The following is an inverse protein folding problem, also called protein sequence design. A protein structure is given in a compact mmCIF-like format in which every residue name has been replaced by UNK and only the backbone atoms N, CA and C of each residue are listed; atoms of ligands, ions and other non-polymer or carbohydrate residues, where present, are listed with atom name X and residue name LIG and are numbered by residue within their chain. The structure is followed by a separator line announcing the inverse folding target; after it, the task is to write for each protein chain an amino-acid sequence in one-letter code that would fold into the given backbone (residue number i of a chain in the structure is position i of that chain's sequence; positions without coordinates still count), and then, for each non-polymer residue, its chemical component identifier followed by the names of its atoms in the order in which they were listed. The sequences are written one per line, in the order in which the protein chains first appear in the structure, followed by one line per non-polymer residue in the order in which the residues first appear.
data_IF_175443796186
#
_entry.id   IF_175443796186
#
_cell.length_a   1.000
_cell.length_b   1.000
_cell.length_c   1.000
_cell.angle_alpha   90.00
_cell.angle_beta   90.00
_cell.angle_gamma   90.00
#
_symmetry.space_group_name_H-M   'P 1'
#
loop_
_entity.id
_entity.type
_entity.pdbx_description
1 polymer ?
#
# COMPACT_ATOMS: atom_id res chain seq x y z
N UNK A 1 -29.52 -8.29 4.17
CA UNK A 1 -28.09 -8.12 3.54
C UNK A 1 -27.57 -6.62 3.71
N UNK A 2 -28.55 -5.27 3.49
CA UNK A 2 -28.08 -4.18 3.56
C UNK A 2 -27.37 -3.61 5.16
N UNK A 3 -27.97 -4.10 5.84
CA UNK A 3 -27.57 -3.95 7.49
C UNK A 3 -25.81 -4.46 7.48
N UNK A 4 -25.96 -5.89 7.25
CA UNK A 4 -24.56 -6.41 7.38
C UNK A 4 -23.20 -5.99 6.69
N UNK A 5 -23.46 -5.54 5.43
CA UNK A 5 -22.78 -4.81 4.56
C UNK A 5 -21.94 -3.19 5.51
N UNK A 6 -23.21 -2.50 5.65
CA UNK A 6 -22.79 -1.78 6.39
C UNK A 6 -21.90 -1.31 7.95
N UNK A 7 -22.22 -2.49 8.35
CA UNK A 7 -21.02 -2.82 9.80
C UNK A 7 -20.05 -3.06 9.16
N UNK A 8 -19.73 -4.14 8.36
CA UNK A 8 -18.69 -4.66 7.72
C UNK A 8 -17.82 -3.09 7.05
N UNK A 9 -18.61 -2.42 6.16
CA UNK A 9 -18.00 -1.51 5.79
C UNK A 9 -17.54 -0.31 6.92
N UNK A 10 -17.89 0.03 8.11
CA UNK A 10 -17.85 0.95 9.26
C UNK A 10 -16.62 0.33 9.74
N UNK A 11 -16.74 -1.23 10.22
CA UNK A 11 -15.76 -1.88 10.96
C UNK A 11 -13.74 -1.39 10.09
N UNK A 12 -13.77 -0.86 8.87
CA UNK A 12 -12.66 -0.35 8.30
C UNK A 12 -11.64 0.49 8.50
N UNK A 13 -13.57 0.98 8.59
CA UNK A 13 -12.27 2.54 9.55
C UNK A 13 -12.14 2.48 10.97
N UNK A 14 -13.45 1.89 11.63
CA UNK A 14 -13.08 1.36 13.13
C UNK A 14 -11.56 0.58 13.55
N UNK A 15 -11.04 -0.02 12.92
CA UNK A 15 -9.89 -0.62 12.83
C UNK A 15 -8.71 0.19 13.23
N UNK A 16 -8.65 1.89 12.25
CA UNK A 16 -7.69 2.43 12.15
C UNK A 16 -7.76 3.31 13.35
N UNK A 17 -6.47 2.94 14.31
CA UNK A 17 -5.78 3.72 15.35
C UNK A 17 -6.49 5.47 15.22
N UNK A 18 -7.61 5.50 16.37
CA UNK A 18 -8.17 7.21 16.19
C UNK A 18 -7.33 8.36 15.83
N UNK A 19 -6.13 8.11 16.54
CA UNK A 19 -5.00 9.31 16.24
C UNK A 19 -4.58 9.44 14.77
N UNK A 20 -4.46 7.86 14.01
CA UNK A 20 -4.19 8.09 12.21
C UNK A 20 -5.75 8.65 11.97
N UNK A 21 -6.65 8.37 12.16
CA UNK A 21 -8.17 9.19 11.76
C UNK A 21 -8.10 9.91 11.04
N UNK A 22 -8.06 10.71 12.61
CA UNK A 22 -7.55 12.23 12.88
C UNK A 22 -7.17 12.93 11.85
N UNK A 23 -5.58 12.00 11.80
CA UNK A 23 -4.27 12.70 11.03
C UNK A 23 -4.88 12.70 9.23
N UNK A 24 -5.49 11.58 8.81
CA UNK A 24 -5.95 11.03 7.44
C UNK A 24 -6.97 12.08 7.29
N UNK A 25 -7.96 12.24 7.94
CA UNK A 25 -8.80 13.15 7.34
C UNK A 25 -8.46 14.98 7.47
N UNK A 26 -7.21 15.24 7.73
CA UNK A 26 -6.57 16.57 7.84
C UNK A 26 -5.35 16.62 6.56
N UNK A 27 -5.43 15.65 6.21
CA UNK A 27 -4.23 15.02 5.36
C UNK A 27 -4.01 15.65 4.13
N UNK A 28 -3.39 16.46 3.37
CA UNK A 28 -3.55 16.80 1.86
C UNK A 28 -3.22 15.80 0.89
N UNK A 29 -2.01 15.22 1.25
CA UNK A 29 -2.15 13.88 0.13
C UNK A 29 -1.74 12.48 1.45
N UNK A 30 -2.40 11.35 0.73
CA UNK A 30 -1.71 10.14 1.30
C UNK A 30 -1.14 9.34 -0.11
N UNK A 31 0.23 9.18 0.09
CA UNK A 31 1.40 8.79 -0.92
C UNK A 31 1.93 7.40 -0.93
N UNK A 32 1.75 6.61 -1.38
CA UNK A 32 1.47 5.13 -1.67
C UNK A 32 3.31 5.15 -2.44
N UNK A 33 4.36 4.33 -1.52
CA UNK A 33 5.49 4.30 -2.11
C UNK A 33 5.56 2.97 -2.57
N UNK A 34 5.74 2.34 -3.54
CA UNK A 34 6.04 1.25 -3.80
C UNK A 34 7.20 0.55 -3.24
N UNK A 35 7.89 -0.47 -3.29
CA UNK A 35 9.28 -1.00 -2.99
C UNK A 35 9.97 -0.78 -4.35
N UNK A 36 10.10 -0.15 -5.36
CA UNK A 36 10.20 0.31 -6.67
C UNK A 36 12.00 0.69 -6.62
N UNK A 37 12.58 -0.64 -7.26
CA UNK A 37 13.85 0.29 -7.23
C UNK A 37 14.03 1.30 -7.94
N UNK A 38 13.47 1.80 -9.16
CA UNK A 38 13.56 2.82 -9.62
C UNK A 38 13.20 3.93 -9.35
N UNK A 39 12.83 3.95 -8.25
CA UNK A 39 12.54 5.59 -7.38
C UNK A 39 13.81 5.76 -6.68
N UNK A 40 14.05 7.31 -6.98
CA UNK A 40 15.02 7.92 -6.35
C UNK A 40 14.68 8.86 -5.83
N UNK A 41 15.75 8.95 -4.98
CA UNK A 41 16.02 10.59 -4.28
C UNK A 41 15.30 11.37 -4.72
N UNK A 42 15.67 11.79 -5.57
CA UNK A 42 15.35 12.83 -6.86
C UNK A 42 13.35 12.80 -6.62
N UNK A 43 12.72 11.45 -7.03
CA UNK A 43 11.49 11.29 -6.94
C UNK A 43 11.13 11.76 -5.47
N UNK A 44 11.70 11.25 -4.52
CA UNK A 44 11.11 11.69 -2.91
C UNK A 44 11.36 14.03 -2.70
N UNK A 45 12.54 13.87 -3.19
CA UNK A 45 12.38 15.67 -3.43
C UNK A 45 11.68 16.28 -4.31
N UNK A 46 10.77 15.71 -5.27
CA UNK A 46 10.15 16.39 -5.99
C UNK A 46 8.54 16.18 -5.61
N UNK A 47 8.71 15.24 -4.35
CA UNK A 47 7.06 15.23 -3.68
C UNK A 47 7.14 16.31 -2.98
N UNK A 48 7.80 16.91 -2.41
CA UNK A 48 7.98 18.21 -1.65
C UNK A 48 7.04 17.99 -0.12
N UNK A 49 7.63 16.47 0.87
CA UNK A 49 7.34 15.95 1.51
C UNK A 49 6.78 17.04 2.70
N UNK A 50 5.84 17.39 3.21
CA UNK A 50 5.31 18.08 4.11
C UNK A 50 4.52 17.71 5.52
N UNK A 51 4.31 18.50 6.69
CA UNK A 51 3.48 17.66 7.71
C UNK A 51 2.26 17.27 7.71
N UNK A 52 1.66 17.51 6.37
CA UNK A 52 0.22 17.18 6.40
C UNK A 52 0.24 16.03 5.39
N UNK A 53 1.50 15.48 4.55
CA UNK A 53 1.27 14.34 3.87
C UNK A 53 1.71 13.11 4.75
N UNK A 54 0.65 11.76 4.19
CA UNK A 54 0.71 10.74 4.92
C UNK A 54 1.68 9.93 4.00
N UNK A 55 2.69 9.40 4.14
CA UNK A 55 3.82 8.22 3.88
C UNK A 55 3.06 6.89 3.75
N UNK A 56 2.51 6.10 2.94
CA UNK A 56 1.91 4.60 3.40
C UNK A 56 3.88 3.87 2.23
N UNK A 57 4.20 2.90 3.17
CA UNK A 57 5.51 1.87 2.77
C UNK A 57 5.13 0.69 3.09
N UNK A 58 5.49 -0.21 2.40
CA UNK A 58 4.76 -1.60 2.61
C UNK A 58 6.33 -2.29 2.63
N UNK A 59 5.75 -3.07 3.60
CA UNK A 59 6.82 -4.86 4.06
C UNK A 59 8.51 -4.12 4.40
N UNK A 60 9.21 -4.03 3.88
CA UNK A 60 10.60 -4.31 4.24
C UNK A 60 10.81 -2.46 4.07
N UNK A 61 9.84 -1.70 3.29
CA UNK A 61 9.95 0.08 3.40
C UNK A 61 11.28 -0.09 2.53
N UNK A 62 11.70 -0.51 1.49
CA UNK A 62 13.00 -0.38 0.65
C UNK A 62 13.29 1.16 1.23
N UNK A 63 12.38 1.97 0.41
CA UNK A 63 12.74 3.19 0.94
C UNK A 63 12.73 4.11 2.17
N UNK A 64 12.93 3.81 2.97
CA UNK A 64 12.57 3.72 4.64
C UNK A 64 13.57 5.02 5.19
N UNK A 65 15.04 5.04 4.52
CA UNK A 65 16.01 6.20 4.42
C UNK A 65 15.60 7.57 3.91
N UNK A 66 14.61 7.50 2.76
CA UNK A 66 14.06 9.21 2.89
C UNK A 66 12.99 9.34 3.32
N UNK A 67 12.63 8.36 4.31
CA UNK A 67 11.16 8.95 4.67
C UNK A 67 11.89 10.17 6.04
N UNK A 68 11.00 11.43 6.19
CA UNK A 68 10.51 12.38 7.24
C UNK A 68 9.70 12.11 8.60
N UNK A 69 10.56 12.40 9.55
CA UNK A 69 9.93 12.87 10.91
C UNK A 69 8.61 13.24 10.93
N UNK A 70 8.89 14.44 9.91
CA UNK A 70 7.69 15.74 9.94
C UNK A 70 6.42 15.01 9.37
N UNK A 71 6.59 13.68 8.43
CA UNK A 71 5.51 13.75 7.59
C UNK A 71 4.87 12.48 8.42
N UNK A 72 3.89 12.08 7.94
CA UNK A 72 2.40 10.67 9.09
C UNK A 72 3.28 9.71 8.22
N UNK A 73 3.60 9.29 9.32
CA UNK A 73 4.45 7.32 8.38
C UNK A 73 3.34 6.26 8.76
N UNK A 74 3.03 5.18 7.25
CA UNK A 74 1.93 4.44 7.79
C UNK A 74 2.76 2.99 7.45
N UNK A 75 3.00 2.42 8.22
CA UNK A 75 4.38 1.04 7.69
C UNK A 75 2.96 0.18 7.45
N UNK A 76 2.87 -0.77 6.24
CA UNK A 76 1.91 -1.57 6.20
C UNK A 76 2.74 -3.24 5.93
N UNK A 77 1.79 -4.02 6.50
CA UNK A 77 2.94 -5.60 6.12
C UNK A 77 1.63 -6.49 6.42
N UNK A 78 2.09 -6.89 4.94
CA UNK A 78 1.80 -8.33 4.65
C UNK A 78 1.97 -9.30 5.36
N UNK A 79 0.86 -10.43 6.26
CA UNK A 79 1.03 -11.79 6.47
C UNK A 79 1.55 -13.04 5.76
N UNK A 80 2.25 -13.12 5.94
CA UNK A 80 2.51 -14.69 5.31
C UNK A 80 2.19 -15.94 6.41
N UNK A 81 0.55 -16.81 5.68
CA UNK A 81 -0.12 -17.22 6.54
C UNK A 81 0.63 -18.76 7.11
N UNK A 82 1.75 -18.98 6.06
CA UNK A 82 2.91 -20.30 6.23
C UNK A 82 3.70 -20.42 6.96
N UNK A 83 4.29 -18.70 6.93
CA UNK A 83 5.33 -18.89 8.28
C UNK A 83 5.76 -18.34 9.34
N UNK A 84 3.99 -17.98 9.55
CA UNK A 84 3.33 -16.91 11.24
C UNK A 84 4.28 -16.04 10.85
N UNK A 85 4.62 -14.89 10.03
CA UNK A 85 5.25 -13.89 10.43
C UNK A 85 5.03 -12.80 9.40
N UNK A 86 4.91 -11.56 9.58
CA UNK A 86 4.39 -10.26 8.71
C UNK A 86 6.20 -10.05 8.28
N UNK A 87 5.62 -9.81 6.71
CA UNK A 87 6.78 -9.06 5.91
C UNK A 87 7.50 -8.05 6.48
N UNK A 88 8.69 -7.97 6.47
CA UNK A 88 9.95 -6.55 6.96
C UNK A 88 9.83 -6.35 8.45
N UNK A 89 8.80 -7.15 9.54
CA UNK A 89 9.37 -7.39 10.65
C UNK A 89 10.04 -8.30 11.32
N UNK A 90 10.83 -7.93 12.18
CA UNK A 90 11.23 -6.77 12.66
C UNK A 90 11.61 -5.38 11.82
N UNK A 91 11.22 -4.36 12.18
CA UNK A 91 11.24 -3.03 11.00
C UNK A 91 12.99 -2.85 11.15
N UNK A 92 13.35 -2.71 10.12
CA UNK A 92 14.88 -1.88 9.83
C UNK A 92 15.13 -0.78 10.75
N UNK A 93 15.74 -0.85 11.23
CA UNK A 93 17.02 0.59 12.17
C UNK A 93 16.75 2.07 11.82
N UNK A 94 16.25 2.21 10.41
CA UNK A 94 16.21 3.88 10.42
C UNK A 94 14.25 4.03 10.49
N UNK A 95 13.76 2.42 10.27
CA UNK A 95 12.09 2.97 10.67
C UNK A 95 12.07 3.20 11.96
N UNK A 96 12.66 2.21 12.95
CA UNK A 96 12.51 2.46 14.64
C UNK A 96 13.02 3.36 14.97
N UNK A 97 13.68 4.13 14.74
CA UNK A 97 14.28 5.56 14.65
C UNK A 97 13.39 6.58 14.04
N UNK A 98 12.48 6.46 13.54
CA UNK A 98 11.21 7.28 12.94
C UNK A 98 10.28 7.22 14.34
N UNK A 99 9.98 6.29 14.80
CA UNK A 99 8.65 5.66 15.86
C UNK A 99 9.34 5.94 17.00
N UNK A 100 10.84 6.17 17.21
CA UNK A 100 11.76 6.67 18.10
C UNK A 100 11.64 8.34 18.53
N UNK A 101 11.55 8.92 16.88
CA UNK A 101 11.55 10.61 17.08
C UNK A 101 10.30 11.07 16.83
N UNK A 102 9.08 10.22 16.22
CA UNK A 102 7.83 11.43 16.08
C UNK A 102 6.84 10.13 16.09
N UNK A 103 7.11 8.83 17.34
CA UNK A 103 5.89 7.71 17.78
C UNK A 103 4.32 8.71 17.92
N UNK A 104 3.99 9.87 17.75
CA UNK A 104 2.52 10.53 17.12
C UNK A 104 2.61 10.21 15.64
N UNK A 105 3.13 9.81 14.70
CA UNK A 105 3.21 10.27 13.35
C UNK A 105 3.68 8.77 12.50
N UNK A 106 4.12 7.82 13.76
CA UNK A 106 3.93 6.57 12.76
C UNK A 106 2.97 5.43 13.34
N UNK A 107 2.83 5.04 12.39
CA UNK A 107 1.47 4.09 12.56
C UNK A 107 1.84 2.63 11.66
N UNK A 108 1.22 1.58 12.04
CA UNK A 108 1.78 0.28 11.32
C UNK A 108 0.13 -0.60 11.06
N UNK A 109 0.12 -0.74 9.94
CA UNK A 109 -1.24 -1.82 9.33
C UNK A 109 -0.79 -3.01 9.05
N UNK A 110 -1.29 -4.05 9.88
CA UNK A 110 -1.19 -5.41 9.74
C UNK A 110 -2.52 -5.98 8.89
N UNK A 111 -2.21 -6.27 7.57
CA UNK A 111 -3.32 -7.15 6.63
C UNK A 111 -2.64 -8.59 6.26
N UNK A 112 -4.07 -8.97 6.34
CA UNK A 112 -3.89 -10.39 5.87
C UNK A 112 -3.87 -11.04 7.07
N UNK A 113 -4.21 -10.46 8.57
CA UNK A 113 -3.87 -11.31 9.96
C UNK A 113 -4.96 -12.72 9.79
N UNK A 114 -4.81 -13.66 9.70
CA UNK A 114 -5.77 -14.90 9.88
C UNK A 114 -5.83 -15.76 11.25
N UNK A 115 -4.89 -15.37 12.53
CA UNK A 115 -4.55 -15.49 14.01
C UNK A 115 -5.18 -14.86 14.96
N UNK A 116 -5.85 -14.45 15.40
CA UNK A 116 -6.26 -13.85 16.58
C UNK A 116 -5.16 -13.53 17.01
N UNK A 117 -5.31 -11.61 16.94
CA UNK A 117 -3.95 -10.78 18.04
C UNK A 117 -4.55 -9.91 18.73
N UNK A 118 -3.78 -9.85 20.13
CA UNK A 118 -4.60 -8.34 20.31
C UNK A 118 -3.81 -6.98 19.76
N UNK A 119 -4.95 -6.30 20.78
CA UNK A 119 -4.71 -4.74 20.30
C UNK A 119 -3.41 -4.17 20.46
N UNK A 120 -2.89 -3.30 19.48
CA UNK A 120 -1.43 -2.64 20.19
C UNK A 120 -1.79 -1.27 19.71
N UNK A 121 -1.21 -0.03 20.23
CA UNK A 121 -1.40 0.90 20.26
C UNK A 121 -0.45 1.45 18.93
N UNK A 122 -1.59 2.45 18.08
CA UNK A 122 -1.47 2.71 16.52
C UNK A 122 -0.64 2.19 15.88
N UNK A 123 -1.69 0.24 15.51
CA UNK A 123 -1.74 -0.98 14.80
C UNK A 123 -2.82 -0.86 14.33
N UNK A 124 -3.29 -0.61 13.34
CA UNK A 124 -4.48 -1.65 12.74
C UNK A 124 -4.04 -2.92 12.38
N UNK A 125 -5.25 -3.47 12.57
CA UNK A 125 -4.94 -5.15 12.40
C UNK A 125 -6.17 -5.05 11.41
N UNK A 126 -6.07 -5.68 10.31
CA UNK A 126 -7.00 -5.96 9.05
C UNK A 126 -7.26 -7.69 9.18
N UNK A 127 -7.83 -8.20 9.85
CA UNK A 127 -8.06 -10.08 9.94
C UNK A 127 -8.45 -10.10 8.66
N UNK A 128 -8.23 -11.23 7.66
CA UNK A 128 -8.26 -11.99 6.65
C UNK A 128 -8.63 -11.17 5.37
N UNK A 129 -9.33 -11.04 4.88
CA UNK A 129 -10.34 -10.04 3.07
C UNK A 129 -10.73 -9.06 4.48
N UNK A 130 -10.43 -7.89 3.81
CA UNK A 130 -11.29 -6.46 4.36
C UNK A 130 -11.94 -6.42 3.95
N UNK A 131 -13.38 -6.20 4.38
CA UNK A 131 -14.41 -6.37 4.04
C UNK A 131 -14.92 -5.67 3.21
N UNK A 132 -14.43 -5.12 1.98
CA UNK A 132 -14.93 -4.19 0.89
C UNK A 132 -14.74 -4.70 -0.69
N UNK A 133 -16.08 -4.62 -1.21
CA UNK A 133 -16.04 -5.40 -2.16
C UNK A 133 -15.26 -5.42 -3.32
N UNK A 134 -14.19 -4.65 -3.89
CA UNK A 134 -12.95 -4.81 -5.09
C UNK A 134 -11.85 -5.88 -3.80
N UNK A 135 -11.95 -6.02 -2.90
CA UNK A 135 -11.14 -6.98 -2.20
C UNK A 135 -12.05 -8.52 -1.72
N UNK A 136 -12.84 -8.54 -1.61
CA UNK A 136 -14.17 -9.72 -1.78
C UNK A 136 -13.76 -10.52 -2.99
N UNK A 137 -13.65 -9.69 -4.14
CA UNK A 137 -14.32 -9.64 -5.85
C UNK A 137 -12.66 -10.47 -6.49
N UNK A 138 -11.97 -9.97 -5.49
CA UNK A 138 -10.42 -10.24 -6.03
C UNK A 138 -10.56 -12.17 -6.70
N UNK A 139 -9.92 -11.82 -8.03
CA UNK A 139 -9.67 -12.99 -8.36
C UNK A 139 -8.58 -14.43 -7.44
N UNK A 140 -9.93 -15.30 -7.20
CA UNK A 140 -9.43 -16.49 -6.34
C UNK A 140 -8.24 -17.66 -7.20
N UNK A 141 -8.60 -18.18 -8.60
CA UNK A 141 -7.90 -18.81 -9.57
C UNK A 141 -7.61 -17.91 -10.61
N UNK A 142 -6.51 -18.63 -11.34
CA UNK A 142 -5.64 -18.53 -12.68
C UNK A 142 -6.55 -19.03 -13.54
N UNK A 143 -6.30 -18.47 -14.51
CA UNK A 143 -6.94 -19.20 -15.83
C UNK A 143 -6.10 -20.77 -16.28
N UNK A 144 -5.21 -20.95 -15.54
CA UNK A 144 -4.45 -22.71 -15.44
C UNK A 144 -5.03 -23.27 -14.45
N UNK A 145 -6.41 -22.66 -13.51
CA UNK A 145 -6.54 -23.47 -12.68
C UNK A 145 -5.61 -23.54 -11.36
N UNK A 146 -4.69 -22.60 -11.03
CA UNK A 146 -3.93 -22.81 -10.21
C UNK A 146 -4.32 -21.36 -8.87
N UNK A 147 -4.41 -21.44 -7.96
CA UNK A 147 -4.83 -20.32 -6.85
C UNK A 147 -3.97 -18.73 -7.18
N UNK A 148 -4.51 -17.91 -7.17
CA UNK A 148 -3.63 -16.80 -6.60
C UNK A 148 -3.13 -16.65 -5.22
N UNK A 149 -2.43 -15.89 -4.44
CA UNK A 149 -2.04 -15.90 -3.25
C UNK A 149 -2.78 -14.70 -2.60
N UNK A 150 -3.40 -14.42 -3.38
CA UNK A 150 -4.34 -13.23 -2.88
C UNK A 150 -3.76 -11.44 -2.79
N UNK A 151 -4.84 -10.93 -2.92
CA UNK A 151 -4.37 -9.41 -3.13
C UNK A 151 -2.86 -8.75 -2.45
N UNK A 152 -1.89 -8.35 -3.50
CA UNK A 152 -0.91 -7.91 -2.76
C UNK A 152 -1.05 -6.63 -1.69
N UNK A 153 0.08 -6.62 -0.27
CA UNK A 153 -0.20 -5.42 0.34
C UNK A 153 -0.40 -4.49 0.03
N UNK A 154 0.79 -3.63 -1.46
CA UNK A 154 0.03 -2.46 -1.53
C UNK A 154 -1.44 -2.43 -2.35
N UNK A 155 -2.06 -3.81 -2.72
CA UNK A 155 -3.20 -3.42 -3.19
C UNK A 155 -4.17 -3.46 -1.76
N UNK A 156 -4.38 -4.39 -1.05
CA UNK A 156 -5.00 -3.65 0.11
C UNK A 156 -4.91 -2.60 0.78
N UNK A 157 -3.66 -2.04 0.98
CA UNK A 157 -3.66 -1.03 1.42
C UNK A 157 -4.35 0.39 0.76
N UNK A 158 -4.29 0.16 -0.83
CA UNK A 158 -4.76 1.20 -1.92
C UNK A 158 -6.24 1.33 -1.71
N UNK A 159 -6.53 -0.30 -1.85
CA UNK A 159 -8.22 -0.22 -1.92
C UNK A 159 -9.05 0.51 0.01
N UNK A 160 -8.23 0.64 0.51
CA UNK A 160 -8.31 0.59 2.02
C UNK A 160 -8.45 2.46 2.22
N UNK A 161 -7.70 2.91 1.43
CA UNK A 161 -7.84 4.58 1.47
C UNK A 161 -8.40 4.78 0.68
N UNK A 162 -8.52 4.09 -0.41
CA UNK A 162 -9.23 4.70 -1.77
C UNK A 162 -10.91 4.88 -1.04
N UNK A 163 -11.09 4.00 -0.45
CA UNK A 163 -12.23 3.49 0.36
C UNK A 163 -12.38 4.76 1.35
N UNK A 164 -11.67 5.17 2.24
CA UNK A 164 -11.91 6.15 3.20
C UNK A 164 -12.12 7.35 2.53
N UNK A 165 -10.91 7.48 1.06
CA UNK A 165 -11.57 8.71 0.32
C UNK A 165 -13.32 9.22 0.06
N UNK A 166 -13.67 7.92 0.21
CA UNK A 166 -15.25 7.63 -0.53
C UNK A 166 -15.92 8.65 0.43
N UNK A 167 -15.53 8.72 2.07
CA UNK A 167 -16.08 8.45 3.17
C UNK A 167 -16.43 10.15 3.70
N UNK A 168 -17.15 10.57 4.49
CA UNK A 168 -17.39 12.02 5.07
C UNK A 168 -16.09 12.59 5.63
N UNK A 169 -15.26 13.28 5.59
CA UNK A 169 -14.41 14.15 6.27
C UNK A 169 -12.88 13.75 5.95
N UNK A 170 -13.19 12.76 4.75
CA UNK A 170 -11.51 12.23 4.08
C UNK A 170 -11.53 13.07 2.61
N UNK A 171 -11.13 13.83 2.73
CA UNK A 171 -10.70 15.21 1.19
C UNK A 171 -8.78 15.01 0.59
N UNK A 172 -8.34 13.84 1.29
CA UNK A 172 -6.80 14.02 0.62
C UNK A 172 -6.91 13.72 -1.00
N UNK A 173 -5.61 14.39 -1.35
CA UNK A 173 -5.10 13.38 -2.85
C UNK A 173 -4.78 12.23 -2.69
N UNK A 174 -5.00 11.03 -3.28
CA UNK A 174 -4.60 9.80 -3.40
C UNK A 174 -3.16 9.27 -4.86
N UNK A 175 -2.37 9.14 -4.00
CA UNK A 175 -1.14 9.08 -5.21
C UNK A 175 -0.48 7.90 -4.76
N UNK A 176 0.05 7.30 -6.35
CA UNK A 176 0.90 6.05 -5.84
C UNK A 176 2.52 6.38 -6.67
N UNK A 177 3.23 5.61 -5.93
CA UNK A 177 4.69 6.68 -6.81
C UNK A 177 5.04 4.85 -6.93
N UNK A 178 5.53 4.57 -7.79
CA UNK A 178 6.67 3.74 -8.35
C UNK A 178 5.99 2.74 -8.61
N UNK A 179 4.35 2.62 -8.42
CA UNK A 179 3.30 1.07 -9.05
C UNK A 179 3.88 1.41 -10.64
N UNK A 180 4.99 0.67 -11.07
CA UNK A 180 4.89 0.46 -12.85
C UNK A 180 5.66 -0.51 -13.34
N UNK A 181 6.40 -1.07 -14.03
CA UNK A 181 7.17 -1.81 -14.42
C UNK A 181 8.67 -1.87 -14.39
N UNK A 182 9.16 -0.37 -13.78
CA UNK A 182 10.33 0.26 -14.45
C UNK A 182 11.25 -0.75 -12.94
N UNK A 183 12.50 -1.24 -13.41
CA UNK A 183 13.38 -1.61 -12.83
C UNK A 183 12.98 -3.07 -11.83
N UNK A 184 11.69 -3.50 -11.94
CA UNK A 184 11.63 -4.32 -10.88
C UNK A 184 10.77 -5.62 -11.80
N UNK A 185 10.88 -6.54 -11.16
CA UNK A 185 10.03 -7.76 -11.05
C UNK A 185 8.56 -7.40 -10.36
N UNK A 186 7.74 -7.43 -10.55
CA UNK A 186 6.66 -7.77 -9.81
C UNK A 186 6.40 -9.29 -8.93
N UNK A 187 5.97 -9.75 -7.42
CA UNK A 187 6.21 -11.34 -7.13
C UNK A 187 4.87 -11.62 -7.59
N UNK A 188 5.72 -13.10 -8.56
CA UNK A 188 4.76 -14.15 -9.18
C UNK A 188 3.84 -14.42 -7.94
N UNK A 189 2.51 -14.54 -8.17
CA UNK A 189 1.23 -14.98 -6.99
C UNK A 189 0.00 -13.99 -6.83
N UNK A 190 0.29 -12.65 -7.19
CA UNK A 190 -0.81 -11.93 -7.55
C UNK A 190 -2.05 -12.13 -8.51
N UNK A 191 -2.94 -11.35 -8.93
CA UNK A 191 -3.87 -11.30 -9.95
C UNK A 191 -3.63 -9.62 -10.54
N UNK A 192 -2.45 -9.37 -11.19
CA UNK A 192 -1.85 -8.52 -11.18
C UNK A 192 -2.67 -7.50 -12.56
N UNK A 193 -3.40 -8.26 -13.34
CA UNK A 193 -4.15 -7.51 -14.02
C UNK A 193 -5.42 -6.93 -13.68
N UNK A 194 -5.75 -7.75 -12.20
CA UNK A 194 -7.18 -6.65 -11.64
C UNK A 194 -6.71 -5.96 -11.07
N UNK A 195 -5.50 -6.00 -10.36
CA UNK A 195 -5.04 -4.56 -9.43
C UNK A 195 -4.70 -3.58 -10.40
N UNK A 196 -4.32 -3.84 -11.39
CA UNK A 196 -3.48 -2.29 -12.19
C UNK A 196 -4.96 -1.75 -12.96
N UNK A 197 -6.04 -2.84 -13.30
CA UNK A 197 -6.85 -2.48 -13.94
C UNK A 197 -8.12 -1.73 -12.96
N UNK A 198 -7.73 -2.20 -11.79
CA UNK A 198 -9.25 -1.59 -10.59
C UNK A 198 -8.09 -0.34 -10.22
N UNK A 199 -7.02 -0.31 -10.31
CA UNK A 199 -5.74 1.12 -9.93
C UNK A 199 -5.96 1.80 -11.07
N UNK A 200 -6.56 1.89 -12.25
CA UNK A 200 -6.85 2.88 -13.54
C UNK A 200 -7.92 3.31 -13.45
N UNK A 201 -9.23 2.52 -12.73
CA UNK A 201 -10.38 2.92 -12.71
C UNK A 201 -10.76 3.92 -11.45
N UNK A 202 -9.80 3.79 -10.47
CA UNK A 202 -10.10 4.18 -8.80
C UNK A 202 -9.45 5.52 -8.80
N UNK A 203 -9.64 6.16 -7.64
CA UNK A 203 -9.26 7.83 -7.40
C UNK A 203 -7.63 7.88 -7.31
N UNK A 204 -6.79 6.68 -7.45
CA UNK A 204 -5.25 6.93 -7.50
C UNK A 204 -4.49 7.33 -8.90
N UNK A 205 -4.29 8.28 -7.97
CA UNK A 205 -3.29 8.91 -9.23
C UNK A 205 -1.87 8.74 -9.41
N UNK A 206 -1.29 8.00 -10.55
CA UNK A 206 0.26 7.16 -10.71
C UNK A 206 0.58 8.30 -10.87
N UNK A 207 1.92 8.46 -10.14
CA UNK A 207 3.16 9.72 -10.23
C UNK A 207 4.31 9.10 -10.88
N UNK A 208 4.81 9.54 -12.40
CA UNK A 208 5.59 9.62 -13.01
C UNK A 208 7.24 9.28 -12.72
N UNK A 209 7.89 7.89 -12.64
CA UNK A 209 9.08 8.71 -11.74
C UNK A 209 10.05 9.69 -13.07
N UNK A 210 11.17 10.35 -12.35
CA UNK A 210 11.83 10.85 -12.95
C UNK A 210 12.40 10.08 -14.24
N UNK A 211 12.68 8.82 -13.75
CA UNK A 211 13.65 7.97 -14.81
C UNK A 211 13.22 7.29 -15.99
N UNK A 212 11.39 7.49 -15.85
CA UNK A 212 10.54 7.80 -17.30
C UNK A 212 11.01 8.84 -18.00
N UNK A 213 11.27 10.11 -17.59
CA UNK A 213 11.83 11.22 -18.54
C UNK A 213 13.11 11.02 -18.90
N UNK A 214 13.72 9.80 -18.53
CA UNK A 214 15.05 9.77 -19.19
C UNK A 214 14.84 8.78 -20.17
N UNK A 215 14.08 7.91 -20.27
CA UNK A 215 14.13 6.68 -20.94
C UNK A 215 13.63 6.87 -22.73
N UNK A 216 13.50 8.04 -23.76
CA UNK A 216 13.07 8.42 -24.45
C UNK A 216 13.65 7.69 -25.69
N UNK A 217 14.93 7.06 -25.53
CA UNK A 217 15.74 6.18 -26.77
C UNK A 217 16.12 5.04 -26.65
N UNK A 218 15.37 4.17 -25.43
CA UNK A 218 15.48 2.95 -25.58
C UNK A 218 14.57 2.19 -26.17
N UNK A 219 14.41 1.37 -27.36
CA UNK A 219 13.34 0.83 -27.89
C UNK A 219 13.46 -0.43 -27.36
N UNK A 220 11.26 -0.78 -26.86
CA UNK A 220 10.93 -1.51 -26.24
C UNK A 220 12.01 -2.89 -27.45
N UNK A 221 13.16 -4.05 -26.62
CA UNK A 221 13.23 -4.99 -27.70
C UNK A 221 11.33 -5.82 -27.13
N UNK A 222 10.81 -5.90 -27.78
CA UNK A 222 10.14 -7.76 -27.48
C UNK A 222 9.90 -8.27 -27.70
N UNK A 223 11.19 -9.17 -26.85
CA UNK A 223 11.29 -10.83 -27.67
C UNK A 223 10.18 -11.62 -27.37
N UNK A 224 9.50 -11.16 -28.38
CA UNK A 224 8.31 -12.71 -29.20
C UNK A 224 8.93 -13.93 -28.92
N UNK A 225 8.28 -15.24 -28.22
CA UNK A 225 8.72 -16.66 -28.59
C UNK A 225 9.58 -16.99 -29.76
N UNK A 226 10.49 -17.76 -29.87
CA UNK A 226 10.69 -18.58 -30.74
C UNK A 226 10.16 -19.82 -30.46
N UNK A 227 8.99 -20.47 -30.84
CA UNK A 227 8.74 -21.83 -30.90
C UNK A 227 9.96 -22.84 -31.53
N UNK A 228 10.26 -23.49 -31.10
CA UNK A 228 11.01 -25.12 -31.39
C UNK A 228 10.21 -26.09 -30.06
#
# INVERSE_FOLDING_TARGET
MVSQSRHAAQWVEDNLPPELRVLLRRAERVILVANNPAISAGDFDALALGPRDVVVSFNTAVKAELLSAETVNVFVHGYHGQEFHFFGLPCRPCITRLFEQSPDRCFTLLVGVVNPMSALPRVAIYEDRIPLPTLLDYPRMRPSGKPFAGPSTGFNAMVVFDWLLGRPGYTYELLALGFSNEAGTLWNGHAWDYERAWMHASRVRVIALESAGKRWWWPLRFKGKKAK
#
